data_IF_244608188733
#
_entry.id   IF_244608188733
#
_cell.length_a   1.000
_cell.length_b   1.000
_cell.length_c   1.000
_cell.angle_alpha   90.00
_cell.angle_beta   90.00
_cell.angle_gamma   90.00
#
_symmetry.space_group_name_H-M   'P 1'
#
loop_
_entity.id
_entity.type
_entity.pdbx_description
1 polymer ?
#
# COMPACT_ATOMS: atom_id res chain seq x y z
N UNK A 1 -21.45 -14.70 -9.41
CA UNK A 1 -21.16 -13.33 -10.28
C UNK A 1 -20.61 -12.97 -11.26
N UNK A 2 -22.00 -13.29 -12.18
CA UNK A 2 -21.69 -12.80 -13.89
C UNK A 2 -21.59 -11.54 -14.20
N UNK A 3 -20.84 -10.67 -13.79
CA UNK A 3 -20.51 -9.23 -14.16
C UNK A 3 -20.64 -9.55 -15.69
N UNK A 4 -20.94 -8.79 -16.66
CA UNK A 4 -20.69 -8.73 -18.49
C UNK A 4 -18.98 -8.46 -18.00
N UNK A 5 -18.24 -8.96 -17.93
CA UNK A 5 -16.90 -8.30 -18.16
C UNK A 5 -16.65 -8.24 -19.27
N UNK A 6 -17.13 -7.19 -20.37
CA UNK A 6 -16.94 -6.71 -21.57
C UNK A 6 -16.13 -5.17 -22.10
N UNK A 7 -15.37 -5.12 -21.17
CA UNK A 7 -14.91 -3.61 -21.43
C UNK A 7 -13.28 -4.21 -21.51
N UNK A 8 -12.49 -3.62 -22.50
CA UNK A 8 -10.90 -4.44 -22.65
C UNK A 8 -9.93 -3.79 -21.45
N UNK A 9 -10.34 -2.24 -21.31
CA UNK A 9 -9.77 -1.36 -20.31
C UNK A 9 -9.97 -1.27 -18.82
N UNK A 10 -10.81 -2.06 -18.76
CA UNK A 10 -11.23 -2.41 -17.27
C UNK A 10 -10.37 -3.22 -16.45
N UNK A 11 -9.59 -3.38 -15.97
CA UNK A 11 -8.69 -4.47 -15.00
C UNK A 11 -9.06 -5.09 -13.57
N UNK A 12 -9.74 -4.42 -12.85
CA UNK A 12 -10.29 -4.36 -11.86
C UNK A 12 -11.96 -4.06 -12.01
N UNK A 13 -12.80 -5.17 -11.16
CA UNK A 13 -14.08 -5.03 -10.79
C UNK A 13 -14.12 -5.07 -9.20
N UNK A 14 -14.55 -4.21 -8.44
CA UNK A 14 -15.00 -4.25 -6.87
C UNK A 14 -16.30 -3.79 -6.79
N UNK A 15 -17.10 -4.59 -5.52
CA UNK A 15 -18.31 -4.11 -5.57
C UNK A 15 -17.97 -3.14 -3.99
N UNK A 16 -19.32 -2.73 -3.89
CA UNK A 16 -19.56 -1.57 -2.51
C UNK A 16 -19.71 -2.93 -1.29
N UNK A 17 -19.22 -2.37 -0.29
CA UNK A 17 -18.68 -2.78 0.98
C UNK A 17 -19.69 -2.68 2.37
N UNK A 18 -19.60 -3.66 2.67
CA UNK A 18 -20.95 -3.75 3.97
C UNK A 18 -20.15 -3.94 4.71
N UNK A 19 -20.23 -3.33 6.20
CA UNK A 19 -19.11 -3.38 7.27
C UNK A 19 -19.99 -4.33 8.03
N UNK A 20 -19.72 -5.79 8.88
CA UNK A 20 -20.71 -6.41 9.85
C UNK A 20 -19.74 -6.90 10.91
N UNK A 21 -20.41 -6.95 11.86
CA UNK A 21 -19.61 -7.46 13.11
C UNK A 21 -19.24 -8.98 13.21
N UNK A 22 -18.72 -9.81 14.01
CA UNK A 22 -18.52 -11.21 14.37
C UNK A 22 -19.82 -11.73 14.54
N UNK A 23 -20.86 -11.79 14.78
CA UNK A 23 -22.16 -12.30 14.90
C UNK A 23 -23.02 -11.93 13.15
N UNK A 24 -22.21 -11.34 12.25
CA UNK A 24 -22.46 -10.93 11.01
C UNK A 24 -23.78 -9.70 11.06
N UNK A 25 -23.85 -9.33 12.15
CA UNK A 25 -24.87 -7.97 12.35
C UNK A 25 -24.39 -7.10 11.38
N UNK A 26 -25.21 -6.23 11.13
CA UNK A 26 -24.95 -4.97 9.96
C UNK A 26 -24.43 -4.16 10.98
N UNK A 27 -22.93 -2.90 10.37
CA UNK A 27 -22.48 -2.38 11.50
C UNK A 27 -22.80 -1.22 10.30
N UNK A 28 -22.20 -0.79 9.06
CA UNK A 28 -22.64 0.17 8.04
C UNK A 28 -22.12 -0.44 7.04
N UNK A 29 -22.86 0.78 5.91
CA UNK A 29 -21.71 0.63 4.55
C UNK A 29 -20.76 1.85 4.61
N UNK A 30 -19.41 0.99 3.63
CA UNK A 30 -18.38 1.35 3.37
C UNK A 30 -18.90 2.72 2.33
N UNK A 31 -18.75 4.02 2.26
CA UNK A 31 -18.74 4.83 1.26
C UNK A 31 -18.42 5.27 0.58
N UNK A 32 -17.01 4.64 0.56
CA UNK A 32 -15.72 5.34 0.28
C UNK A 32 -15.70 5.13 -1.24
N UNK A 33 -15.96 5.93 -2.40
CA UNK A 33 -16.03 5.50 -3.66
C UNK A 33 -14.52 6.06 -4.38
N UNK A 34 -14.02 5.15 -5.25
CA UNK A 34 -12.90 5.62 -6.04
C UNK A 34 -13.50 6.34 -7.49
N UNK A 35 -13.44 7.43 -7.51
CA UNK A 35 -13.79 7.86 -8.65
C UNK A 35 -14.29 7.44 -9.93
N UNK A 36 -15.50 6.88 -10.28
CA UNK A 36 -16.09 6.05 -10.94
C UNK A 36 -15.37 6.09 -12.65
N UNK A 37 -14.31 7.09 -13.42
CA UNK A 37 -14.45 7.42 -14.61
C UNK A 37 -13.03 8.14 -14.92
N UNK A 38 -11.92 8.20 -14.04
CA UNK A 38 -11.02 8.72 -14.03
C UNK A 38 -10.15 8.29 -15.58
N UNK A 39 -10.17 8.95 -16.57
CA UNK A 39 -10.01 8.26 -18.06
C UNK A 39 -8.22 8.67 -17.70
N UNK A 40 -7.56 9.78 -17.26
CA UNK A 40 -6.07 9.39 -17.18
C UNK A 40 -5.62 9.28 -16.15
N UNK A 41 -4.12 8.36 -16.79
CA UNK A 41 -3.52 7.58 -15.84
C UNK A 41 -3.11 8.64 -14.20
N UNK A 42 -2.28 9.88 -14.78
CA UNK A 42 -2.55 10.65 -13.77
C UNK A 42 -3.42 11.24 -12.62
N UNK A 43 -4.53 11.38 -13.26
CA UNK A 43 -5.33 11.48 -11.94
C UNK A 43 -5.74 10.20 -11.37
N UNK A 44 -5.92 9.17 -11.62
CA UNK A 44 -5.97 7.68 -11.47
C UNK A 44 -5.06 7.22 -10.24
N UNK A 45 -3.66 7.64 -10.52
CA UNK A 45 -2.59 7.70 -9.67
C UNK A 45 -2.31 8.89 -8.46
N UNK A 46 -2.86 9.64 -9.22
CA UNK A 46 -3.35 10.98 -7.51
C UNK A 46 -3.96 10.20 -6.33
N UNK A 47 -5.36 9.83 -7.37
CA UNK A 47 -6.69 9.56 -6.39
C UNK A 47 -5.77 8.04 -5.46
N UNK A 48 -5.05 7.12 -6.33
CA UNK A 48 -4.25 6.37 -5.12
C UNK A 48 -3.20 6.80 -4.41
N UNK A 49 -2.58 7.09 -4.69
CA UNK A 49 -1.75 8.08 -4.16
C UNK A 49 -2.04 8.27 -2.65
N UNK A 50 -3.14 8.78 -2.43
CA UNK A 50 -4.24 9.31 -1.67
C UNK A 50 -4.44 8.02 -0.97
N UNK A 51 -5.05 7.82 0.66
CA UNK A 51 -5.55 6.93 1.35
C UNK A 51 -6.89 6.71 0.99
N UNK A 52 -6.81 5.08 0.35
CA UNK A 52 -7.35 4.08 0.46
C UNK A 52 -7.66 3.19 1.48
N UNK A 53 -8.75 2.32 1.25
CA UNK A 53 -8.46 1.23 2.64
C UNK A 53 -8.55 0.21 1.86
N UNK A 54 -7.57 0.10 0.68
CA UNK A 54 -7.19 -0.59 0.06
C UNK A 54 -8.38 -2.13 -0.20
N UNK A 55 -9.56 -2.07 0.32
CA UNK A 55 -10.36 -3.22 -0.45
C UNK A 55 -10.78 -3.43 -1.77
N UNK A 56 -10.66 -3.09 -2.31
CA UNK A 56 -10.77 -3.03 -4.14
C UNK A 56 -9.81 -4.24 -4.10
N UNK A 57 -8.97 -4.88 -3.41
CA UNK A 57 -8.21 -5.63 -4.08
C UNK A 57 -8.75 -6.62 -4.24
N UNK A 58 -10.12 -7.03 -3.32
CA UNK A 58 -10.65 -7.97 -2.82
C UNK A 58 -11.50 -8.77 -3.77
N UNK A 59 -11.90 -7.18 -5.31
CA UNK A 59 -12.16 -7.75 -6.37
C UNK A 59 -12.00 -8.56 -7.56
N UNK A 60 -13.00 -8.65 -8.15
CA UNK A 60 -12.14 -9.37 -9.52
C UNK A 60 -11.18 -8.89 -10.86
N UNK A 61 -10.16 -9.35 -10.74
CA UNK A 61 -8.74 -8.72 -11.49
C UNK A 61 -8.65 -9.52 -12.59
N UNK A 62 -8.27 -8.92 -13.81
CA UNK A 62 -8.38 -9.50 -15.56
C UNK A 62 -6.61 -10.46 -14.67
N UNK A 63 -6.92 -11.63 -15.39
CA UNK A 63 -5.28 -12.52 -15.63
C UNK A 63 -4.18 -12.04 -16.39
N UNK A 64 -4.73 -11.56 -17.10
CA UNK A 64 -3.82 -10.88 -18.13
C UNK A 64 -2.67 -9.74 -17.47
N UNK A 65 -3.68 -8.84 -16.46
CA UNK A 65 -3.39 -8.01 -16.02
C UNK A 65 -2.29 -8.49 -14.47
N UNK A 66 -2.91 -9.14 -13.58
CA UNK A 66 -1.99 -9.55 -12.52
C UNK A 66 -0.62 -10.26 -12.99
N UNK A 67 -0.99 -11.14 -14.39
CA UNK A 67 0.65 -11.59 -15.04
C UNK A 67 1.61 -10.57 -15.40
N UNK A 68 1.24 -8.99 -15.96
CA UNK A 68 1.44 -8.16 -16.05
C UNK A 68 2.32 -7.20 -15.05
N UNK A 69 2.07 -7.16 -14.11
CA UNK A 69 2.62 -6.69 -12.69
C UNK A 69 3.82 -7.60 -11.91
N UNK A 70 4.32 -7.29 -10.87
CA UNK A 70 5.20 -7.90 -10.13
C UNK A 70 3.66 -7.80 -9.03
N UNK A 71 4.20 -9.35 -8.25
CA UNK A 71 3.00 -9.94 -7.36
C UNK A 71 3.10 -8.91 -6.17
N UNK A 72 2.46 -9.04 -4.70
CA UNK A 72 1.89 -8.17 -4.04
C UNK A 72 3.15 -7.79 -3.15
N UNK A 73 3.63 -7.20 -2.49
CA UNK A 73 4.58 -7.74 -1.29
C UNK A 73 4.14 -7.87 0.17
N UNK A 74 4.85 -8.43 0.74
CA UNK A 74 4.43 -8.36 1.93
C UNK A 74 5.17 -7.36 3.14
N UNK A 75 4.52 -6.57 2.94
CA UNK A 75 4.81 -5.45 3.90
C UNK A 75 3.26 -4.01 3.98
N UNK A 76 3.60 -4.08 5.06
CA UNK A 76 2.20 -3.10 5.61
C UNK A 76 1.69 -2.13 4.03
N UNK A 77 1.97 -1.65 3.01
CA UNK A 77 1.97 -0.68 1.99
C UNK A 77 1.48 -1.24 0.71
N UNK A 78 2.01 -2.67 1.22
CA UNK A 78 1.45 -3.60 -0.25
C UNK A 78 0.21 -3.31 -1.08
N UNK A 79 -0.31 -3.76 -0.27
CA UNK A 79 -1.82 -3.88 -0.90
C UNK A 79 -1.86 -2.01 -1.91
N UNK A 80 -1.79 -1.17 -1.42
CA UNK A 80 -2.02 0.38 -2.06
C UNK A 80 -0.95 0.55 -3.09
N UNK A 81 0.51 -0.58 -3.35
CA UNK A 81 1.02 -0.08 -4.40
C UNK A 81 0.25 -0.86 -5.47
N UNK A 82 -0.04 -2.64 -5.10
CA UNK A 82 -0.55 -3.31 -5.77
C UNK A 82 -2.02 -2.30 -6.32
N UNK A 83 -2.76 -1.89 -5.72
CA UNK A 83 -4.03 -1.66 -6.59
C UNK A 83 -3.33 -0.12 -7.58
N UNK A 84 -2.29 0.72 -6.77
CA UNK A 84 -1.59 1.97 -7.33
C UNK A 84 -1.50 0.95 -8.96
N UNK A 85 -0.17 -0.17 -9.38
CA UNK A 85 0.05 -0.87 -10.47
C UNK A 85 -1.09 -1.12 -11.22
N UNK A 86 -2.68 -1.81 -10.71
CA UNK A 86 -2.98 -1.91 -12.01
C UNK A 86 -4.27 -0.88 -12.16
N UNK A 87 -4.28 0.18 -11.65
CA UNK A 87 -4.86 1.51 -11.75
C UNK A 87 -3.55 2.31 -13.01
N UNK A 88 -2.82 1.74 -12.90
CA UNK A 88 -1.64 2.11 -14.52
C UNK A 88 -2.28 1.73 -15.61
N UNK A 89 -2.21 0.41 -15.41
CA UNK A 89 -2.82 -0.60 -16.38
C UNK A 89 -3.95 -0.27 -16.92
N UNK A 90 -4.83 0.05 -16.13
CA UNK A 90 -6.51 0.35 -16.46
C UNK A 90 -7.78 1.30 -15.65
N UNK A 91 -8.76 0.81 -15.80
CA UNK A 91 -9.68 1.31 -15.32
C UNK A 91 -9.96 0.43 -14.00
N UNK A 92 -10.72 0.56 -13.05
CA UNK A 92 -11.45 0.33 -11.85
C UNK A 92 -12.99 0.12 -12.32
N UNK A 93 -13.34 -0.44 -11.88
CA UNK A 93 -15.13 -0.71 -12.17
C UNK A 93 -15.50 -1.10 -11.06
N UNK A 94 -16.78 0.08 -9.88
CA UNK A 94 -17.34 -0.37 -8.57
C UNK A 94 -18.69 -0.59 -9.14
N UNK A 95 -19.17 -2.08 -8.93
CA UNK A 95 -20.08 -2.47 -8.87
C UNK A 95 -21.51 -1.82 -7.94
N UNK A 96 -22.26 -1.36 -8.09
CA UNK A 96 -23.20 -0.68 -7.17
C UNK A 96 -23.50 -1.46 -5.92
N UNK A 97 -23.99 -3.01 -5.98
CA UNK A 97 -24.03 -3.64 -5.28
C UNK A 97 -23.26 -3.91 -4.21
N UNK A 98 -23.86 -3.86 -2.75
CA UNK A 98 -22.60 -4.82 -1.85
C UNK A 98 -22.89 -6.05 -1.29
N UNK A 99 -21.92 -6.31 -2.11
CA UNK A 99 -21.55 -7.47 -2.39
C UNK A 99 -19.93 -8.20 -1.69
N UNK A 100 -19.63 -7.41 -1.07
CA UNK A 100 -18.14 -7.43 -0.11
C UNK A 100 -18.55 -7.50 1.49
N UNK A 101 -18.68 -8.12 2.08
CA UNK A 101 -19.02 -8.01 3.86
C UNK A 101 -17.59 -8.35 3.98
N UNK A 102 -17.45 -7.22 4.77
CA UNK A 102 -15.98 -6.93 5.84
C UNK A 102 -16.42 -7.34 7.21
N UNK A 103 -16.17 -8.14 7.72
CA UNK A 103 -15.97 -8.37 9.03
C UNK A 103 -15.05 -7.36 10.10
N UNK A 104 -15.38 -6.36 10.90
CA UNK A 104 -15.05 -5.80 11.57
C UNK A 104 -14.91 -6.80 13.03
N UNK A 105 -13.56 -6.43 13.65
CA UNK A 105 -13.35 -7.32 15.02
C UNK A 105 -12.19 -6.59 15.80
N UNK A 106 -12.17 -6.59 16.92
CA UNK A 106 -11.23 -5.51 18.03
C UNK A 106 -9.88 -6.14 17.61
N UNK A 107 -9.56 -7.47 17.40
CA UNK A 107 -8.32 -7.47 17.28
C UNK A 107 -7.65 -7.94 15.99
N UNK A 108 -7.93 -6.92 14.95
CA UNK A 108 -7.63 -6.35 13.41
C UNK A 108 -6.62 -5.42 13.93
N UNK A 109 -5.56 -6.03 12.50
CA UNK A 109 -4.26 -5.22 12.49
C UNK A 109 -3.99 -3.61 12.96
N UNK A 110 -5.34 -3.27 11.95
CA UNK A 110 -5.65 -1.99 11.27
C UNK A 110 -6.52 -1.66 13.07
N UNK A 111 -7.02 -2.20 14.08
CA UNK A 111 -7.43 -1.31 15.08
C UNK A 111 -6.18 -0.91 16.08
N UNK A 112 -5.09 -1.74 16.07
CA UNK A 112 -4.08 -1.46 16.95
C UNK A 112 -3.26 -0.15 16.47
N UNK A 113 -3.29 0.09 15.00
CA UNK A 113 -2.68 1.22 15.06
C UNK A 113 -3.91 2.72 14.81
N UNK A 114 -5.08 2.01 14.46
CA UNK A 114 -5.80 3.07 14.88
C UNK A 114 -7.44 2.75 15.70
N UNK A 115 -7.78 2.75 16.87
CA UNK A 115 -8.50 2.61 17.36
C UNK A 115 -9.95 2.71 16.86
N UNK A 116 -10.32 4.25 16.37
CA UNK A 116 -11.07 4.03 15.75
C UNK A 116 -10.40 3.96 13.89
N UNK A 117 -10.57 3.13 13.32
CA UNK A 117 -9.95 2.57 12.14
C UNK A 117 -11.46 2.85 11.68
N UNK A 118 -12.66 2.80 11.77
CA UNK A 118 -13.61 3.24 11.13
C UNK A 118 -13.99 4.58 10.41
N UNK A 119 -13.39 5.06 11.71
CA UNK A 119 -13.99 6.72 11.19
C UNK A 119 -13.05 7.29 9.65
N UNK A 120 -12.27 6.30 9.42
CA UNK A 120 -11.37 6.57 8.22
C UNK A 120 -12.56 6.90 6.76
N UNK A 121 -13.78 5.83 7.16
CA UNK A 121 -14.49 5.98 6.45
C UNK A 121 -15.10 7.28 5.77
N UNK A 122 -15.40 8.14 6.47
CA UNK A 122 -16.03 9.49 6.42
C UNK A 122 -15.10 11.00 6.23
N UNK A 123 -15.05 10.75 4.96
CA UNK A 123 -14.37 12.54 4.80
C UNK A 123 -13.53 12.75 5.08
N UNK A 124 -12.92 12.64 6.04
CA UNK A 124 -11.84 13.64 6.53
C UNK A 124 -10.53 12.77 5.89
N UNK A 125 -9.98 13.48 4.86
CA UNK A 125 -8.89 13.17 4.08
C UNK A 125 -7.36 13.52 4.66
N UNK A 126 -7.84 14.15 5.86
CA UNK A 126 -6.34 14.49 6.93
C UNK A 126 -6.07 13.93 8.05
N UNK A 127 -5.13 12.61 7.13
CA UNK A 127 -4.11 12.45 8.09
C UNK A 127 -2.79 11.77 7.36
N UNK A 128 -1.96 12.68 7.70
CA UNK A 128 -0.62 12.91 7.43
C UNK A 128 -0.04 11.64 8.21
N UNK A 129 0.98 11.28 7.38
CA UNK A 129 1.95 9.50 7.89
C UNK A 129 2.64 10.06 8.98
N UNK A 130 2.21 11.57 9.13
CA UNK A 130 3.40 11.41 11.06
C UNK A 130 2.96 11.19 12.17
N UNK A 131 1.31 11.05 11.70
CA UNK A 131 0.23 10.48 13.15
C UNK A 131 -0.16 8.81 12.91
N UNK A 132 1.04 8.12 12.97
CA UNK A 132 1.05 6.78 13.07
C UNK A 132 1.44 6.39 14.15
N UNK A 133 0.81 5.71 15.79
CA UNK A 133 1.44 5.24 16.89
C UNK A 133 2.36 4.11 16.28
N UNK A 134 3.66 3.58 16.67
CA UNK A 134 4.40 2.39 16.60
C UNK A 134 4.42 2.14 15.07
N UNK A 135 4.87 2.37 14.35
CA UNK A 135 5.16 2.20 12.46
C UNK A 135 6.08 0.51 12.05
N UNK A 136 7.01 0.55 13.52
CA UNK A 136 7.69 -0.56 13.49
C UNK A 136 7.11 -1.76 13.98
N UNK A 137 6.34 -1.41 15.32
CA UNK A 137 5.94 -2.66 15.58
C UNK A 137 4.31 -3.32 14.95
N UNK A 138 4.21 -2.68 14.15
CA UNK A 138 3.49 -2.82 12.91
C UNK A 138 3.46 -4.00 11.34
N UNK A 139 4.91 -3.42 11.68
CA UNK A 139 5.37 -4.22 10.27
C UNK A 139 5.57 -5.53 10.71
N UNK A 140 6.09 -5.53 11.81
CA UNK A 140 6.09 -7.11 12.45
C UNK A 140 4.64 -8.19 12.22
N UNK A 141 3.39 -7.80 11.66
CA UNK A 141 2.55 -8.30 11.60
C UNK A 141 2.33 -9.01 9.81
N UNK A 142 3.31 -8.23 9.38
CA UNK A 142 3.69 -8.71 7.81
C UNK A 142 4.79 -9.43 7.64
N UNK A 143 5.71 -9.66 8.19
CA UNK A 143 6.57 -10.41 8.29
C UNK A 143 6.93 -10.60 9.39
N UNK A 144 6.89 -11.72 10.00
CA UNK A 144 7.03 -12.25 11.44
C UNK A 144 9.03 -13.11 11.35
N UNK A 145 9.10 -13.28 10.33
CA UNK A 145 10.90 -13.36 10.38
C UNK A 145 11.59 -12.28 10.21
N UNK A 146 11.07 -10.81 10.35
CA UNK A 146 11.87 -10.03 10.95
C UNK A 146 12.17 -10.29 12.53
N UNK A 147 13.02 -10.43 13.01
CA UNK A 147 13.81 -10.19 13.73
C UNK A 147 14.11 -8.96 14.06
N UNK A 148 14.49 -7.98 15.06
CA UNK A 148 14.69 -6.77 15.75
C UNK A 148 16.05 -6.18 15.47
N UNK A 149 16.94 -7.59 14.86
CA UNK A 149 18.10 -7.33 13.93
C UNK A 149 18.35 -6.27 12.57
N UNK A 150 16.93 -6.99 11.76
CA UNK A 150 16.80 -6.48 10.39
C UNK A 150 16.55 -5.45 10.58
N UNK A 151 17.48 -4.57 9.88
CA UNK A 151 17.51 -3.44 8.94
C UNK A 151 16.29 -3.26 7.78
N UNK A 152 14.88 -2.18 8.78
CA UNK A 152 14.14 -2.31 7.76
C UNK A 152 13.68 -0.77 7.19
N UNK A 153 14.38 -0.40 6.24
CA UNK A 153 14.06 0.70 5.15
C UNK A 153 12.81 0.88 4.74
N UNK A 154 11.59 0.92 6.11
CA UNK A 154 10.28 0.72 5.40
C UNK A 154 9.63 1.96 5.04
N UNK A 155 10.31 3.38 5.21
CA UNK A 155 9.55 4.42 4.11
C UNK A 155 10.31 4.73 2.88
N UNK A 156 11.73 4.53 2.59
CA UNK A 156 12.21 3.77 1.63
C UNK A 156 11.78 3.00 0.54
N UNK A 157 11.81 1.77 1.02
CA UNK A 157 11.17 0.94 0.24
C UNK A 157 9.74 1.33 -0.18
N UNK A 158 8.96 1.71 0.60
CA UNK A 158 7.77 2.00 0.46
C UNK A 158 7.60 3.46 -1.15
N UNK A 159 9.08 4.27 -0.71
CA UNK A 159 9.31 5.10 -1.64
C UNK A 159 9.68 4.71 -2.90
N UNK A 160 10.40 3.82 -3.02
CA UNK A 160 11.26 2.80 -4.28
C UNK A 160 9.75 2.29 -4.82
N UNK A 161 9.08 1.48 -4.01
CA UNK A 161 8.34 0.63 -5.02
C UNK A 161 6.79 2.17 -5.73
N UNK A 162 6.79 3.07 -4.81
CA UNK A 162 6.47 4.04 -6.09
C UNK A 162 7.18 4.28 -7.23
N UNK A 163 8.49 4.46 -6.82
CA UNK A 163 9.10 5.08 -8.05
C UNK A 163 9.14 3.88 -9.03
N UNK A 164 9.59 2.77 -8.65
CA UNK A 164 9.34 1.82 -9.61
C UNK A 164 8.24 1.34 -10.25
N UNK A 165 6.63 1.60 -10.23
CA UNK A 165 5.77 1.84 -10.29
C UNK A 165 5.66 2.18 -11.50
N UNK A 166 5.96 3.48 -11.91
CA UNK A 166 6.47 4.41 -13.08
C UNK A 166 6.71 3.87 -14.58
N UNK A 167 7.52 2.77 -14.08
CA UNK A 167 7.99 1.95 -15.29
C UNK A 167 7.05 0.69 -15.82
N UNK A 168 6.04 0.54 -14.91
CA UNK A 168 5.39 -0.22 -15.73
C UNK A 168 4.65 0.09 -16.54
N UNK A 169 4.70 1.05 -17.14
CA UNK A 169 3.40 1.56 -17.89
C UNK A 169 4.45 2.50 -19.13
N UNK A 170 4.22 2.23 -20.52
CA UNK A 170 4.82 3.36 -21.37
C UNK A 170 3.70 4.51 -21.17
N UNK A 171 4.35 5.22 -20.18
CA UNK A 171 4.04 7.03 -20.37
C UNK A 171 4.83 8.06 -21.20
N UNK A 172 3.57 9.05 -21.57
CA UNK A 172 4.57 10.19 -22.46
C UNK A 172 5.32 10.83 -21.22
N UNK A 173 6.33 11.76 -21.62
CA UNK A 173 6.91 12.97 -20.76
C UNK A 173 6.54 13.51 -20.17
N UNK A 174 5.11 14.27 -20.24
CA UNK A 174 4.35 14.74 -19.56
C UNK A 174 4.00 14.22 -18.10
N UNK A 175 3.06 12.90 -18.36
CA UNK A 175 2.83 11.68 -17.69
C UNK A 175 3.88 11.76 -16.82
N UNK A 176 4.87 11.07 -16.94
CA UNK A 176 5.99 10.97 -16.28
C UNK A 176 6.22 12.16 -15.51
N UNK A 177 6.20 13.52 -15.83
CA UNK A 177 6.22 14.47 -15.23
C UNK A 177 5.52 15.20 -13.87
N UNK A 178 4.00 14.76 -14.36
CA UNK A 178 2.95 14.69 -13.20
C UNK A 178 2.89 13.90 -12.31
N UNK A 179 3.53 12.87 -12.79
CA UNK A 179 3.71 11.59 -11.73
C UNK A 179 4.66 11.90 -10.66
N UNK A 180 5.90 12.24 -11.03
CA UNK A 180 6.59 12.47 -9.89
C UNK A 180 6.23 13.79 -9.22
N UNK A 181 5.97 14.95 -9.41
CA UNK A 181 5.22 16.03 -8.91
C UNK A 181 4.42 15.50 -7.89
N UNK A 182 3.04 14.64 -8.32
CA UNK A 182 2.38 13.98 -7.23
C UNK A 182 3.31 13.21 -6.10
N UNK A 183 3.95 12.46 -6.76
CA UNK A 183 4.88 11.77 -5.66
C UNK A 183 5.62 12.40 -4.72
N UNK A 184 6.46 13.69 -4.61
CA UNK A 184 7.23 14.34 -4.41
C UNK A 184 6.06 15.20 -3.53
N UNK A 185 5.11 15.77 -3.50
CA UNK A 185 3.93 16.18 -3.19
C UNK A 185 3.59 15.44 -1.77
N UNK A 186 2.84 14.30 -2.22
CA UNK A 186 2.87 13.24 -0.86
C UNK A 186 3.70 12.64 -0.03
N UNK A 187 5.25 12.84 -0.78
CA UNK A 187 6.33 12.98 0.03
C UNK A 187 6.60 13.92 0.86
N UNK A 188 6.20 14.88 0.85
CA UNK A 188 6.56 16.37 1.50
C UNK A 188 5.72 16.26 2.53
N UNK A 189 6.51 16.45 3.74
CA UNK A 189 6.22 16.19 5.54
C UNK A 189 6.60 14.71 5.79
N UNK A 190 6.85 13.77 5.36
CA UNK A 190 7.64 12.41 4.87
C UNK A 190 9.21 12.83 5.52
N UNK A 191 9.32 13.67 4.98
CA UNK A 191 10.54 13.73 4.92
C UNK A 191 11.72 13.23 6.77
N UNK A 192 11.52 13.53 7.74
CA UNK A 192 11.63 13.44 8.66
C UNK A 192 11.19 11.83 9.38
N UNK A 193 10.36 11.08 8.71
CA UNK A 193 10.41 9.77 8.73
C UNK A 193 11.29 8.89 8.06
N UNK A 194 11.73 9.76 6.89
CA UNK A 194 12.80 8.77 6.02
C UNK A 194 14.49 9.20 6.78
N UNK A 195 14.29 10.17 7.42
CA UNK A 195 15.56 10.16 7.97
C UNK A 195 15.52 9.54 8.82
N UNK A 196 14.75 9.28 9.79
CA UNK A 196 14.53 8.07 11.44
C UNK A 196 14.88 7.06 10.48
N UNK A 197 14.89 6.12 9.36
CA UNK A 197 15.02 5.00 8.88
C UNK A 197 16.80 5.17 8.84
N UNK A 198 17.21 6.32 8.34
CA UNK A 198 18.82 6.62 8.59
C UNK A 198 19.07 6.68 9.62
N UNK A 199 18.74 7.28 10.76
CA UNK A 199 19.28 7.00 12.12
C UNK A 199 18.98 5.89 12.70
N UNK A 200 17.94 4.58 12.34
CA UNK A 200 17.88 3.45 12.54
C UNK A 200 19.06 2.51 12.30
N UNK A 201 19.51 2.90 11.01
CA UNK A 201 20.50 2.44 10.30
C UNK A 201 22.29 2.60 10.28
N UNK A 202 22.05 4.17 11.20
CA UNK A 202 23.24 4.17 12.22
C UNK A 202 23.57 3.69 13.57
N UNK A 203 22.35 3.50 14.10
CA UNK A 203 22.25 3.02 15.42
C UNK A 203 23.14 1.29 14.94
N UNK A 204 22.26 0.54 14.29
CA UNK A 204 22.61 -0.77 13.91
C UNK A 204 23.91 -1.03 13.72
N UNK A 205 24.74 0.26 12.69
CA UNK A 205 25.99 0.24 11.58
C UNK A 205 27.04 0.55 13.43
N UNK A 206 26.80 1.45 13.83
CA UNK A 206 27.51 1.67 15.31
C UNK A 206 27.62 0.18 15.71
N UNK A 207 26.72 -0.48 16.32
CA UNK A 207 26.25 -2.11 16.59
C UNK A 207 26.91 -3.16 15.87
N UNK A 208 26.97 -3.01 14.49
CA UNK A 208 27.75 -3.76 13.99
C UNK A 208 29.28 -3.85 13.79
N UNK A 209 29.95 -2.22 14.02
CA UNK A 209 31.37 -2.15 14.25
C UNK A 209 31.89 -2.07 15.44
N UNK A 210 31.24 -2.42 16.63
CA UNK A 210 31.56 -2.91 17.62
C UNK A 210 31.33 -4.45 17.75
N UNK A 211 30.87 -4.98 16.86
CA UNK A 211 31.21 -6.58 16.47
C UNK A 211 32.29 -7.23 15.41
N UNK A 212 32.55 -5.82 14.86
CA UNK A 212 33.48 -6.15 13.93
C UNK A 212 34.93 -6.45 14.28
N UNK A 213 35.49 -7.83 15.36
CA UNK A 213 36.24 -8.47 15.56
C UNK A 213 36.02 -9.58 15.43
N UNK A 214 34.45 -10.19 14.70
CA UNK A 214 34.68 -12.00 14.43
C UNK A 214 33.70 -11.68 12.82
N UNK A 215 34.84 -12.19 12.14
CA UNK A 215 33.84 -12.44 10.67
C UNK A 215 33.06 -11.65 9.83
N UNK A 216 33.53 -10.83 9.08
CA UNK A 216 32.91 -9.99 8.69
C UNK A 216 32.15 -10.67 7.13
N UNK A 217 32.82 -11.43 6.61
CA UNK A 217 32.35 -12.03 4.70
C UNK A 217 30.62 -12.61 4.73
N UNK A 218 30.38 -13.63 5.75
CA UNK A 218 29.22 -13.96 5.63
C UNK A 218 27.79 -13.04 5.62
N UNK A 219 28.23 -12.11 6.00
CA UNK A 219 26.76 -11.26 6.68
C UNK A 219 26.35 -10.55 5.96
N UNK A 220 27.33 -10.02 4.75
CA UNK A 220 27.03 -8.83 3.85
C UNK A 220 25.59 -9.13 2.69
N UNK A 221 25.68 -10.54 2.52
CA UNK A 221 25.13 -11.05 1.21
C UNK A 221 23.63 -11.38 1.84
N UNK A 222 23.47 -11.86 3.18
CA UNK A 222 22.08 -11.79 4.01
C UNK A 222 21.60 -10.60 4.67
N UNK A 223 22.26 -9.52 4.36
CA UNK A 223 21.57 -8.61 4.69
C UNK A 223 20.85 -7.36 4.03
N UNK A 224 21.52 -7.95 2.51
CA UNK A 224 19.88 -6.96 1.49
C UNK A 224 19.25 -8.27 0.47
N UNK A 225 18.78 -8.94 1.59
CA UNK A 225 17.62 -10.11 0.99
C UNK A 225 16.43 -8.98 0.82
N UNK A 226 16.39 -7.96 -0.22
CA UNK A 226 15.35 -8.04 -0.95
C UNK A 226 14.51 -9.58 -1.57
N UNK A 227 13.16 -9.81 -0.84
CA UNK A 227 12.49 -11.08 -1.20
C UNK A 227 12.12 -10.45 -3.06
N UNK A 228 12.56 -11.42 -4.02
CA UNK A 228 12.24 -11.86 -5.34
C UNK A 228 10.56 -11.35 -5.50
#
# INVERSE_FOLDING_TARGET
>A
MCCNIRNPDTVLYHSLISCIDESSNFIRNNNVHLHKYLSKINVRFHELLAKNLCYPIFGLIHSSTLKSITLQGIYRTADAIFLLRLAMLGKFYEIPEYLFFLCSHLKQSLSILFPDHMSFIDNNHKYILGLLPDLYGYEKWFDSSNNESKLLFQYWRVFWEYLRSAWLVTMICYECFCYHISLIKQFKGIQPLLFKDFIAAKILWGKFTKYKTADTLAIIVNIIQYPK
#
